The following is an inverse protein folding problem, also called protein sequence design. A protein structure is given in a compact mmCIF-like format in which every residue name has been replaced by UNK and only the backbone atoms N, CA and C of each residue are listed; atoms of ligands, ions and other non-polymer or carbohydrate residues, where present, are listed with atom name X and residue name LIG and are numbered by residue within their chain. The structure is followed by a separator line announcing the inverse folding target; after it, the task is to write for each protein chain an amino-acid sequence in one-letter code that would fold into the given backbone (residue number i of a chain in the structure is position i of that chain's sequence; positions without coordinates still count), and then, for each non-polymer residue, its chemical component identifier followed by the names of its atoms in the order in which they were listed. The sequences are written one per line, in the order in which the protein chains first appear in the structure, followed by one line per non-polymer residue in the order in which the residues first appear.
data_IF_245066017832
#
_entry.id   IF_245066017832
#
_cell.length_a   1.000
_cell.length_b   1.000
_cell.length_c   1.000
_cell.angle_alpha   90.00
_cell.angle_beta   90.00
_cell.angle_gamma   90.00
#
_symmetry.space_group_name_H-M   'P 1'
#
loop_
_entity.id
_entity.type
_entity.pdbx_description
1 polymer ?
#
# COMPACT_ATOMS: atom_id res chain seq x y z
N UNK A 1 7.71 -7.44 -12.66
CA UNK A 1 7.36 -7.34 -11.07
C UNK A 1 6.81 -5.98 -11.18
N UNK A 2 7.50 -4.88 -11.72
CA UNK A 2 6.94 -3.71 -11.48
C UNK A 2 5.68 -3.56 -12.25
N UNK A 3 5.46 -3.89 -13.75
CA UNK A 3 4.44 -3.83 -14.15
C UNK A 3 3.37 -4.86 -13.64
N UNK A 4 3.08 -5.82 -12.55
CA UNK A 4 1.98 -6.25 -11.92
C UNK A 4 1.89 -5.81 -10.47
N UNK A 5 2.34 -5.08 -9.71
CA UNK A 5 2.51 -4.27 -8.68
C UNK A 5 1.62 -2.87 -9.41
N UNK A 6 2.37 -1.91 -10.64
CA UNK A 6 1.17 -0.87 -10.56
C UNK A 6 -0.08 -1.56 -11.53
N UNK A 7 -0.27 -2.19 -12.26
CA UNK A 7 -1.55 -3.04 -12.35
C UNK A 7 -2.63 -3.09 -10.98
N UNK A 8 -1.58 -4.05 -9.74
CA UNK A 8 -2.44 -4.11 -8.88
C UNK A 8 -2.84 -2.73 -8.20
N UNK A 9 -2.18 -1.96 -8.23
CA UNK A 9 -2.20 -0.25 -7.62
C UNK A 9 -3.06 0.29 -8.16
N UNK A 10 -2.97 0.14 -9.87
CA UNK A 10 -4.63 0.76 -10.20
C UNK A 10 -6.20 -0.33 -9.95
N UNK A 11 -5.62 -1.38 -9.79
CA UNK A 11 -6.72 -2.14 -9.58
C UNK A 11 -7.30 -1.97 -7.86
N UNK A 12 -6.79 -1.77 -7.10
CA UNK A 12 -6.92 -1.03 -5.77
C UNK A 12 -7.54 0.34 -6.10
N UNK A 13 -6.86 1.05 -6.84
CA UNK A 13 -7.40 2.59 -7.00
C UNK A 13 -9.17 2.60 -7.92
N UNK A 14 -9.97 1.35 -8.41
CA UNK A 14 -11.10 1.33 -8.61
C UNK A 14 -11.97 1.44 -7.86
N UNK A 15 -12.01 1.08 -6.80
CA UNK A 15 -12.50 0.77 -5.64
C UNK A 15 -12.76 1.99 -5.04
N UNK A 16 -12.13 2.97 -4.57
CA UNK A 16 -12.43 4.12 -3.99
C UNK A 16 -13.07 4.78 -5.23
N UNK A 17 -13.23 4.97 -6.33
CA UNK A 17 -13.77 5.58 -7.51
C UNK A 17 -14.93 4.84 -7.28
N UNK A 18 -15.62 3.70 -7.40
CA UNK A 18 -16.52 3.39 -7.00
C UNK A 18 -17.46 4.06 -5.74
N UNK A 19 -16.90 4.22 -4.67
CA UNK A 19 -17.56 4.64 -3.26
C UNK A 19 -17.15 5.88 -3.61
N UNK A 20 -17.14 6.90 -4.05
CA UNK A 20 -16.56 8.26 -4.54
C UNK A 20 -18.23 8.69 -5.11
N UNK A 21 -18.78 7.78 -5.65
CA UNK A 21 -20.07 8.20 -6.52
C UNK A 21 -21.50 8.44 -5.34
N UNK A 22 -20.92 8.32 -4.29
CA UNK A 22 -22.38 8.46 -3.01
C UNK A 22 -21.44 10.14 -2.49
N UNK A 23 -22.83 10.72 -2.54
CA UNK A 23 -22.47 12.33 -2.24
C UNK A 23 -22.09 12.21 -1.03
N UNK A 24 -20.69 13.47 -0.98
CA UNK A 24 -20.33 13.61 0.27
C UNK A 24 -19.23 12.93 0.83
N UNK A 25 -19.28 11.33 -0.08
CA UNK A 25 -18.40 10.45 0.43
C UNK A 25 -16.84 10.63 -0.03
N UNK A 26 -15.51 10.78 0.60
CA UNK A 26 -14.39 10.62 -0.22
C UNK A 26 -13.29 9.42 0.01
N UNK A 27 -13.18 8.46 -0.57
CA UNK A 27 -12.33 7.11 0.15
C UNK A 27 -10.83 7.31 -0.57
N UNK A 28 -10.14 6.95 0.24
CA UNK A 28 -8.76 6.80 -0.69
C UNK A 28 -8.37 5.72 0.07
N UNK A 29 -6.96 4.83 -0.71
CA UNK A 29 -6.58 3.97 0.16
C UNK A 29 -4.68 4.08 0.22
N UNK A 30 -4.44 3.70 1.14
CA UNK A 30 -2.77 3.86 1.26
C UNK A 30 -2.33 1.79 1.02
N UNK A 31 -0.64 2.15 0.94
CA UNK A 31 -0.13 0.35 0.74
C UNK A 31 1.01 0.88 1.20
N UNK A 32 1.22 -0.64 2.34
CA UNK A 32 2.89 -0.56 2.50
C UNK A 32 2.89 -2.03 1.62
N UNK A 33 4.37 -2.15 1.39
CA UNK A 33 4.36 -3.35 0.22
C UNK A 33 5.73 -3.41 1.02
N UNK A 34 6.30 -4.92 0.86
CA UNK A 34 7.73 -5.58 1.64
C UNK A 34 8.16 -6.16 0.46
N UNK A 35 9.39 -6.64 0.28
CA UNK A 35 10.14 -7.45 -0.40
C UNK A 35 10.10 -8.95 0.74
N UNK A 36 9.62 -10.06 0.51
CA UNK A 36 9.71 -11.35 0.52
C UNK A 36 10.68 -11.56 0.45
N UNK A 37 11.56 -11.86 0.99
CA UNK A 37 12.80 -12.82 1.01
C UNK A 37 12.66 -14.10 1.75
N UNK A 38 12.78 -15.04 0.91
CA UNK A 38 12.74 -16.45 1.63
C UNK A 38 13.35 -16.64 2.44
N UNK A 39 14.94 -16.16 2.75
CA UNK A 39 15.00 -16.70 4.28
C UNK A 39 14.41 -15.73 5.10
N UNK A 40 13.86 -14.79 5.20
CA UNK A 40 12.92 -13.88 6.30
C UNK A 40 11.54 -14.75 6.85
N UNK A 41 11.79 -14.92 7.77
CA UNK A 41 10.43 -15.71 8.55
C UNK A 41 9.08 -14.83 8.15
N UNK A 42 7.89 -15.64 7.37
CA UNK A 42 6.85 -14.93 6.84
C UNK A 42 6.31 -14.35 7.92
N UNK A 43 6.40 -14.05 8.91
CA UNK A 43 5.53 -13.63 10.38
C UNK A 43 6.27 -12.04 9.99
N UNK A 44 7.51 -11.70 10.10
CA UNK A 44 8.45 -11.01 10.13
C UNK A 44 7.89 -9.85 8.98
N UNK A 45 7.96 -10.57 7.70
CA UNK A 45 7.60 -9.46 6.72
C UNK A 45 5.93 -8.96 6.58
N UNK A 46 4.89 -9.93 7.37
CA UNK A 46 3.64 -9.27 7.47
C UNK A 46 3.32 -8.37 8.46
N UNK A 47 4.41 -8.33 9.41
CA UNK A 47 4.86 -7.11 10.34
C UNK A 47 5.32 -6.31 9.89
N UNK A 48 6.36 -6.33 9.08
CA UNK A 48 7.01 -4.78 8.22
C UNK A 48 6.03 -4.62 6.97
N UNK A 49 5.31 -5.04 6.25
CA UNK A 49 3.98 -4.74 5.68
C UNK A 49 3.28 -3.95 6.34
N UNK A 50 2.75 -4.32 7.37
CA UNK A 50 1.69 -3.79 8.31
C UNK A 50 2.31 -2.12 8.81
N UNK A 51 3.83 -2.22 9.21
CA UNK A 51 4.46 -0.83 9.56
C UNK A 51 4.62 0.10 8.82
N UNK A 52 5.54 -0.21 7.08
CA UNK A 52 4.67 0.31 6.05
C UNK A 52 3.90 0.52 5.71
N UNK A 53 2.41 -0.26 6.33
CA UNK A 53 1.00 0.54 5.79
C UNK A 53 0.80 2.15 6.72
N UNK A 54 0.90 1.59 8.12
CA UNK A 54 1.12 2.89 9.28
C UNK A 54 1.64 3.55 8.75
N UNK A 55 3.19 3.81 8.42
CA UNK A 55 3.98 5.24 7.70
C UNK A 55 2.85 5.30 6.15
N UNK A 56 2.52 4.88 5.62
CA UNK A 56 1.68 5.03 4.44
C UNK A 56 0.33 6.01 4.63
N UNK A 57 0.08 5.48 6.35
CA UNK A 57 -1.23 6.39 6.30
C UNK A 57 -0.88 7.64 7.03
N UNK A 58 0.12 8.00 8.06
CA UNK A 58 1.23 9.12 8.67
C UNK A 58 1.36 10.20 7.62
N UNK A 59 2.01 9.68 6.53
CA UNK A 59 2.37 10.74 5.57
C UNK A 59 1.07 11.47 4.75
N UNK A 60 -0.02 10.92 5.11
CA UNK A 60 -1.42 11.49 4.48
C UNK A 60 -2.30 10.25 4.09
N UNK A 61 -3.43 10.50 2.95
CA UNK A 61 -3.79 10.13 2.52
C UNK A 61 -3.74 9.65 1.18
N UNK A 62 -3.80 8.68 0.15
CA UNK A 62 -3.26 7.73 -0.96
C UNK A 62 -2.01 7.62 -0.91
N UNK A 63 -1.42 7.15 -0.29
CA UNK A 63 0.40 6.60 -0.33
C UNK A 63 0.67 5.23 -0.25
N UNK A 64 1.72 4.93 -1.20
CA UNK A 64 1.94 4.04 -1.44
C UNK A 64 3.62 3.83 -0.68
N UNK A 65 3.89 3.23 0.92
CA UNK A 65 5.02 3.12 1.23
C UNK A 65 6.04 1.58 0.57
N UNK A 66 6.91 1.28 0.60
CA UNK A 66 7.80 0.22 0.45
C UNK A 66 8.86 0.75 1.39
N UNK A 67 9.91 -0.59 1.63
CA UNK A 67 11.28 -0.74 2.14
C UNK A 67 12.17 -0.18 1.70
N UNK A 68 12.23 0.46 0.45
CA UNK A 68 13.51 1.02 -0.66
C UNK A 68 13.51 2.63 -0.23
N UNK A 69 12.20 2.67 0.20
CA UNK A 69 11.47 4.20 0.03
C UNK A 69 12.46 4.65 1.90
N UNK A 70 12.65 3.79 2.54
CA UNK A 70 13.69 4.00 4.08
C UNK A 70 15.05 4.09 4.09
N UNK A 71 15.32 3.91 2.62
CA UNK A 71 16.81 3.65 2.55
C UNK A 71 17.79 5.29 2.53
N UNK A 72 17.05 6.34 2.44
CA UNK A 72 17.85 7.16 2.40
C UNK A 72 17.15 8.60 3.20
#
# INVERSE_FOLDING_TARGET
MKASLESFIQACGKLPSKLSQYDGLSVTFSIGLTNVDTRRELMASMTNADNLLYQAKAQGKRRVVDDETNQQ
#
